data_IF_227622531979
#
_entry.id   IF_227622531979
#
_cell.length_a   1.000
_cell.length_b   1.000
_cell.length_c   1.000
_cell.angle_alpha   90.00
_cell.angle_beta   90.00
_cell.angle_gamma   90.00
#
_symmetry.space_group_name_H-M   'P 1'
#
loop_
_entity.id
_entity.type
_entity.pdbx_description
1 polymer ?
#
# COMPACT_ATOMS: atom_id res chain seq x y z
N UNK A 1 6.78 9.39 -5.43
CA UNK A 1 6.44 7.87 -5.03
C UNK A 1 6.17 7.56 -3.39
N UNK A 2 4.77 7.52 -2.87
CA UNK A 2 5.23 7.55 -1.57
C UNK A 2 4.58 6.27 -1.06
N UNK A 3 5.23 5.69 -0.08
CA UNK A 3 4.23 4.66 0.58
C UNK A 3 3.49 4.93 2.32
N UNK A 4 2.99 4.01 2.49
CA UNK A 4 1.12 4.19 2.86
C UNK A 4 1.47 3.13 4.15
N UNK A 5 1.15 3.13 5.46
CA UNK A 5 1.10 1.96 6.05
C UNK A 5 -0.50 2.40 6.70
N UNK A 6 -1.10 0.50 6.28
CA UNK A 6 -2.41 1.35 6.09
C UNK A 6 -2.75 -0.36 7.08
N UNK A 7 -3.66 0.10 8.30
CA UNK A 7 -4.62 -0.75 9.56
C UNK A 7 -5.64 -1.21 8.08
N UNK A 8 -5.61 -2.34 8.29
CA UNK A 8 -7.45 -3.31 7.90
C UNK A 8 -8.30 -3.12 9.21
N UNK A 9 -9.98 -3.45 8.63
CA UNK A 9 -10.46 -3.37 9.30
C UNK A 9 -10.76 -5.20 10.21
N UNK A 10 -9.72 -6.02 9.86
CA UNK A 10 -9.32 -6.99 10.21
C UNK A 10 -8.50 -6.77 10.89
N UNK A 11 -7.72 -5.65 11.21
CA UNK A 11 -6.54 -5.57 11.95
C UNK A 11 -4.83 -5.97 11.66
N UNK A 12 -5.18 -6.04 10.65
CA UNK A 12 -3.86 -6.23 9.88
C UNK A 12 -3.19 -5.24 9.25
N UNK A 13 -2.16 -5.22 10.14
CA UNK A 13 -1.16 -3.45 9.55
C UNK A 13 -0.03 -3.92 8.22
N UNK A 14 -0.20 -3.03 7.17
CA UNK A 14 0.64 -3.67 6.18
C UNK A 14 1.11 -1.94 5.55
N UNK A 15 2.14 -2.47 4.33
CA UNK A 15 2.62 -1.27 3.47
C UNK A 15 2.45 -0.90 2.38
N UNK A 16 1.45 -0.37 1.56
CA UNK A 16 1.38 0.03 0.48
C UNK A 16 1.42 0.88 0.18
N UNK A 17 1.62 1.22 -1.70
CA UNK A 17 1.56 2.56 -2.33
C UNK A 17 0.51 3.25 -1.91
N UNK A 18 1.18 4.58 -2.30
CA UNK A 18 -0.28 5.76 -2.07
C UNK A 18 -1.25 5.09 -4.10
N UNK A 19 -0.85 4.95 -4.41
CA UNK A 19 -2.03 4.70 -5.44
C UNK A 19 -2.85 3.12 -5.24
N UNK A 20 -2.18 2.87 -4.39
CA UNK A 20 -3.39 1.29 -3.93
C UNK A 20 -4.37 1.99 -3.53
N UNK A 21 -4.52 3.57 -2.61
CA UNK A 21 -5.63 3.79 -2.00
C UNK A 21 -6.44 4.21 -3.04
N UNK A 22 -7.79 4.01 -2.81
CA UNK A 22 -8.85 4.71 -3.60
C UNK A 22 -8.80 5.84 -3.56
N UNK A 23 -9.47 6.65 -4.52
CA UNK A 23 -9.50 8.01 -4.50
C UNK A 23 -10.38 8.93 -3.34
N UNK A 24 -11.40 7.91 -2.28
CA UNK A 24 -11.31 8.28 -1.31
C UNK A 24 -10.88 7.63 -0.03
N UNK A 25 -9.99 7.12 -0.57
CA UNK A 25 -8.84 6.57 0.79
C UNK A 25 -9.42 5.86 1.68
N UNK A 26 -10.84 5.42 1.70
CA UNK A 26 -11.36 4.55 3.22
C UNK A 26 -10.80 2.83 2.20
N UNK A 27 -10.50 2.93 1.12
CA UNK A 27 -10.05 1.52 0.46
C UNK A 27 -9.23 1.22 -0.04
N UNK A 28 -8.24 -0.02 0.02
CA UNK A 28 -7.35 -0.34 -0.56
C UNK A 28 -7.43 -1.15 -2.03
N UNK A 29 -6.77 -1.07 -3.01
CA UNK A 29 -6.44 -2.42 -3.93
C UNK A 29 -5.70 -2.98 -3.18
N UNK A 30 -5.75 -4.53 -3.43
CA UNK A 30 -5.06 -5.24 -3.04
C UNK A 30 -4.31 -6.43 -3.89
N UNK A 31 -3.21 -6.67 -4.30
CA UNK A 31 -2.85 -7.80 -5.20
C UNK A 31 -3.53 -9.29 -4.89
N UNK A 32 -3.24 -9.87 -5.95
CA UNK A 32 -4.30 -11.52 -5.61
C UNK A 32 -2.76 -11.94 -4.53
N UNK A 33 -3.31 -13.28 -3.91
CA UNK A 33 -2.16 -14.40 -2.98
C UNK A 33 -1.03 -14.57 -3.73
N UNK A 34 -0.10 -13.61 -3.19
CA UNK A 34 1.41 -13.28 -3.44
C UNK A 34 2.33 -13.49 -2.22
N UNK A 35 3.55 -14.65 -2.35
CA UNK A 35 4.44 -14.35 -1.37
C UNK A 35 5.06 -13.15 -1.19
N UNK A 36 5.78 -13.41 0.25
CA UNK A 36 6.18 -11.89 0.81
C UNK A 36 7.44 -11.46 -0.48
N UNK A 37 8.01 -12.22 -0.83
CA UNK A 37 9.12 -11.60 -2.29
C UNK A 37 8.63 -11.09 -3.48
N UNK A 38 7.33 -11.59 -3.83
CA UNK A 38 6.64 -10.89 -5.24
C UNK A 38 5.99 -10.10 -4.56
N UNK A 39 5.56 -9.51 -3.48
CA UNK A 39 4.90 -8.37 -2.83
C UNK A 39 5.83 -7.35 -2.49
N UNK A 40 7.19 -7.72 -1.99
CA UNK A 40 8.23 -6.45 -1.87
C UNK A 40 8.83 -6.20 -3.50
N UNK A 41 8.95 -7.01 -4.45
CA UNK A 41 8.89 -6.65 -5.65
C UNK A 41 8.29 -5.74 -5.95
N UNK A 42 6.73 -6.16 -6.21
CA UNK A 42 5.79 -4.71 -6.76
C UNK A 42 6.19 -3.86 -5.51
N UNK A 43 5.93 -3.56 -4.49
CA UNK A 43 6.28 -2.23 -4.00
C UNK A 43 7.71 -1.53 -4.33
N UNK A 44 8.49 -2.36 -4.32
CA UNK A 44 9.87 -1.80 -4.62
C UNK A 44 10.06 -1.24 -6.42
N UNK A 45 9.26 -2.22 -7.13
CA UNK A 45 8.85 -1.39 -8.45
C UNK A 45 7.62 -0.51 -8.86
N UNK A 46 6.72 0.08 -7.48
CA UNK A 46 6.17 1.02 -7.93
C UNK A 46 4.87 0.59 -8.61
N UNK A 47 4.70 -0.53 -8.70
CA UNK A 47 3.43 -1.34 -9.69
C UNK A 47 2.04 -0.71 -8.79
N UNK A 48 1.52 0.08 -10.39
CA UNK A 48 0.11 0.56 -10.36
C UNK A 48 -0.56 -0.60 -9.59
N UNK A 49 -2.23 -0.26 -9.16
CA UNK A 49 -2.93 -1.33 -8.86
C UNK A 49 -3.77 -1.44 -10.61
N UNK A 50 -4.39 -2.58 -10.39
CA UNK A 50 -4.95 -2.90 -11.70
C UNK A 50 -6.70 -3.44 -10.77
N UNK A 51 -7.31 -3.24 -12.39
CA UNK A 51 -9.10 -3.09 -12.35
C UNK A 51 -9.12 -4.83 -11.80
N UNK A 52 -8.42 -5.87 -11.73
CA UNK A 52 -8.20 -7.25 -11.43
C UNK A 52 -7.74 -7.24 -9.61
N UNK A 53 -7.50 -6.32 -9.09
CA UNK A 53 -7.52 -5.83 -7.54
C UNK A 53 -8.30 -6.38 -7.24
N UNK A 54 -8.84 -6.71 -5.70
CA UNK A 54 -10.13 -6.60 -4.92
C UNK A 54 -9.49 -5.14 -3.73
N UNK A 55 -10.62 -4.82 -3.52
CA UNK A 55 -10.26 -3.56 -2.55
C UNK A 55 -10.76 -4.05 -1.10
N UNK A 56 -9.95 -3.94 -0.20
CA UNK A 56 -9.92 -4.03 1.22
C UNK A 56 -10.62 -2.67 1.90
N UNK A 57 -11.42 -2.60 2.97
CA UNK A 57 -11.81 -1.48 3.69
C UNK A 57 -10.97 -1.27 5.00
N UNK A 58 -10.46 0.21 4.57
CA UNK A 58 -9.29 0.65 5.66
C UNK A 58 -9.88 1.17 7.34
N UNK A 59 -9.28 0.72 8.15
CA UNK A 59 -9.77 1.42 9.38
C UNK A 59 -9.01 2.61 9.74
N UNK A 60 -7.44 2.50 9.42
CA UNK A 60 -6.43 4.36 9.96
C UNK A 60 -5.15 3.45 8.43
N UNK A 61 -5.28 5.12 8.06
CA UNK A 61 -3.78 5.13 7.46
C UNK A 61 -2.98 6.01 8.29
N UNK A 62 -1.68 5.38 8.90
CA UNK A 62 -0.64 6.22 9.12
C UNK A 62 -0.12 6.87 7.98
N UNK A 63 0.22 8.37 8.31
CA UNK A 63 1.26 9.29 7.75
C UNK A 63 2.70 8.86 8.22
N UNK A 64 3.37 8.41 7.13
CA UNK A 64 4.98 8.24 7.96
C UNK A 64 5.55 7.39 6.14
N UNK A 65 5.91 9.02 5.86
CA UNK A 65 7.61 8.69 5.27
C UNK A 65 8.10 9.99 5.37
N UNK A 66 8.58 10.52 5.81
CA UNK A 66 9.76 11.46 5.91
C UNK A 66 10.48 11.37 4.68
N UNK A 67 10.71 11.49 3.41
CA UNK A 67 11.61 11.18 2.59
C UNK A 67 13.02 11.57 3.36
N UNK A 68 13.94 10.45 3.56
CA UNK A 68 15.04 10.52 3.98
C UNK A 68 16.06 11.23 2.60
N UNK A 69 16.11 12.24 2.95
CA UNK A 69 17.07 13.03 2.34
C UNK A 69 18.28 12.46 2.58
N UNK A 70 19.20 11.65 1.70
CA UNK A 70 20.38 11.55 1.53
C UNK A 70 21.22 12.96 1.44
N UNK A 71 21.23 13.12 2.88
CA UNK A 71 22.37 14.24 3.11
C UNK A 71 24.15 13.37 2.21
N UNK A 72 24.48 13.73 0.86
CA UNK A 72 25.38 13.80 0.25
C UNK A 72 26.21 14.69 -0.30
#
# INVERSE_FOLDING_TARGET
MSYKIVEFENAEVVVILESWLTPNRKQAYWPPPTDCLSYTRMLRKCQDADDTWETYPIARIFYETDTAEEDT
#
